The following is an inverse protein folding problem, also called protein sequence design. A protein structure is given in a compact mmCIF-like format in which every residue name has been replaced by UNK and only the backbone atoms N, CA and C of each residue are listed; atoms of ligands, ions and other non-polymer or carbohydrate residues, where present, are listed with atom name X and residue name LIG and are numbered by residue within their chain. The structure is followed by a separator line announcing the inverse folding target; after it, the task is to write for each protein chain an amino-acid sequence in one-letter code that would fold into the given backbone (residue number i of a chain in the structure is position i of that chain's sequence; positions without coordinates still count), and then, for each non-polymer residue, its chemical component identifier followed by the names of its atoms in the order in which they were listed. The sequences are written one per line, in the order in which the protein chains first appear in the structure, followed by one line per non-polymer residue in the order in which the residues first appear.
data_IF_801086563129
#
_entry.id   IF_801086563129
#
_cell.length_a   1.000
_cell.length_b   1.000
_cell.length_c   1.000
_cell.angle_alpha   90.00
_cell.angle_beta   90.00
_cell.angle_gamma   90.00
#
_symmetry.space_group_name_H-M   'P 1'
#
loop_
_entity.id
_entity.type
_entity.pdbx_description
1 polymer ?
#
# COMPACT_ATOMS: atom_id res chain seq x y z
N UNK A 1 15.44 -3.05 -9.00
CA UNK A 1 14.68 -2.00 -7.87
C UNK A 1 15.23 -0.40 -7.90
N UNK A 2 14.24 -0.35 -7.36
CA UNK A 2 13.66 1.49 -7.02
C UNK A 2 13.05 1.60 -5.80
N UNK A 3 13.79 2.51 -4.63
CA UNK A 3 12.36 2.78 -3.36
C UNK A 3 11.70 3.88 -3.65
N UNK A 4 10.79 4.08 -3.23
CA UNK A 4 9.53 5.11 -3.38
C UNK A 4 9.21 5.60 -1.60
N UNK A 5 9.33 6.99 -1.48
CA UNK A 5 9.14 7.30 0.19
C UNK A 5 8.50 7.75 -0.26
N UNK A 6 6.95 6.35 0.77
CA UNK A 6 5.28 7.37 1.16
C UNK A 6 5.05 8.05 2.35
N UNK A 7 6.20 7.74 3.24
CA UNK A 7 6.21 8.40 4.48
C UNK A 7 7.78 8.03 4.80
N UNK A 8 8.13 9.43 5.56
CA UNK A 8 9.53 9.80 6.53
C UNK A 8 9.59 10.29 7.56
N UNK A 9 8.28 10.72 8.02
CA UNK A 9 8.37 11.29 9.53
C UNK A 9 8.22 10.23 10.66
N UNK A 10 8.68 10.30 11.53
CA UNK A 10 8.80 9.24 13.08
C UNK A 10 7.35 10.22 14.20
N UNK A 11 6.59 9.21 14.80
CA UNK A 11 5.49 9.07 15.66
C UNK A 11 4.27 10.07 14.98
N UNK A 12 5.01 11.32 14.81
CA UNK A 12 3.90 11.90 13.99
C UNK A 12 3.54 12.52 12.77
N UNK A 13 2.47 12.51 11.79
CA UNK A 13 2.54 13.07 10.20
C UNK A 13 2.88 14.74 10.93
N UNK A 14 3.73 15.01 9.59
CA UNK A 14 3.67 16.39 9.53
C UNK A 14 2.61 17.42 8.30
N UNK A 15 2.44 18.69 7.99
CA UNK A 15 1.84 18.64 6.94
C UNK A 15 2.20 18.24 5.61
N UNK A 16 3.47 18.57 5.46
CA UNK A 16 4.11 17.84 4.03
C UNK A 16 4.60 16.50 4.13
N UNK A 17 4.92 15.71 5.43
CA UNK A 17 5.39 14.30 5.45
C UNK A 17 4.85 13.49 6.04
N UNK A 18 4.12 12.48 5.25
CA UNK A 18 3.34 11.09 6.13
C UNK A 18 4.39 10.52 7.18
N UNK A 19 4.05 10.02 7.95
CA UNK A 19 4.52 8.80 8.68
C UNK A 19 5.43 7.66 8.20
N UNK A 20 6.03 6.87 9.29
CA UNK A 20 6.82 5.58 8.21
C UNK A 20 6.52 4.90 6.96
N UNK A 21 6.83 4.39 5.90
CA UNK A 21 6.70 3.74 4.62
C UNK A 21 7.37 3.79 3.49
N UNK A 22 7.68 3.07 3.28
CA UNK A 22 8.36 2.90 1.93
C UNK A 22 8.22 1.49 0.62
N UNK A 23 8.20 2.26 -0.34
CA UNK A 23 7.64 0.76 -0.79
C UNK A 23 8.88 0.52 -2.02
N UNK A 24 9.65 -0.93 -1.90
CA UNK A 24 10.24 -1.60 -3.13
C UNK A 24 9.71 -2.00 -4.12
N UNK A 25 10.05 -1.39 -5.14
CA UNK A 25 9.79 -1.60 -6.46
C UNK A 25 10.39 -2.35 -7.30
N UNK A 26 10.01 -3.68 -7.42
CA UNK A 26 10.58 -4.64 -8.24
C UNK A 26 11.31 -3.89 -9.72
N UNK A 27 12.35 -4.44 -10.07
CA UNK A 27 12.80 -3.75 -11.30
C UNK A 27 12.40 -4.64 -12.34
N UNK A 28 11.49 -5.83 -12.36
CA UNK A 28 10.71 -6.55 -13.81
C UNK A 28 9.27 -6.36 -13.09
N UNK A 29 8.20 -6.13 -13.99
CA UNK A 29 6.95 -6.39 -13.97
C UNK A 29 6.18 -5.17 -13.04
N UNK A 30 5.12 -5.21 -12.11
CA UNK A 30 4.64 -4.18 -11.26
C UNK A 30 4.63 -5.07 -10.04
N UNK A 31 5.59 -5.63 -9.79
CA UNK A 31 5.39 -6.37 -7.79
C UNK A 31 5.85 -5.11 -7.04
N UNK A 32 5.51 -4.95 -6.07
CA UNK A 32 5.89 -4.24 -5.08
C UNK A 32 5.95 -4.82 -3.50
N UNK A 33 6.82 -4.46 -2.50
CA UNK A 33 6.94 -4.36 -1.47
C UNK A 33 6.52 -3.07 -0.35
N UNK A 34 5.96 -3.30 0.80
CA UNK A 34 5.37 -2.37 1.64
C UNK A 34 6.93 -2.68 3.15
N UNK A 35 7.50 -1.52 3.41
CA UNK A 35 8.48 -1.51 4.29
C UNK A 35 7.43 -0.14 5.17
N UNK A 36 7.04 -0.72 6.48
CA UNK A 36 6.07 -0.17 7.40
C UNK A 36 4.86 0.40 6.69
N UNK A 37 3.69 0.66 7.30
CA UNK A 37 2.18 0.83 7.08
C UNK A 37 1.72 1.88 7.73
N UNK A 38 2.47 2.90 8.21
CA UNK A 38 2.15 4.24 9.20
C UNK A 38 0.46 4.79 8.91
N UNK A 39 0.08 5.44 9.62
CA UNK A 39 -1.61 5.90 9.39
C UNK A 39 -1.94 6.96 7.90
N UNK A 40 -2.40 6.66 6.81
CA UNK A 40 -2.64 7.18 5.61
C UNK A 40 -1.64 6.89 4.62
N UNK A 41 -0.67 5.64 5.07
CA UNK A 41 0.03 4.95 3.73
C UNK A 41 -1.00 4.82 2.74
N UNK A 42 -2.34 4.81 2.76
CA UNK A 42 -3.11 4.16 1.24
C UNK A 42 -3.32 5.41 0.85
N UNK A 43 -3.25 6.43 1.61
CA UNK A 43 -3.72 7.55 0.31
C UNK A 43 -2.45 7.93 -0.06
N UNK A 44 -1.54 8.04 0.60
CA UNK A 44 0.31 8.04 -0.01
C UNK A 44 0.52 6.98 -1.49
N UNK A 45 -0.09 5.90 -1.20
CA UNK A 45 -0.33 4.80 -2.95
C UNK A 45 -1.22 5.86 -3.41
N UNK A 46 -2.29 6.20 -3.28
CA UNK A 46 -3.21 7.02 -4.19
C UNK A 46 -2.10 7.74 -5.13
N UNK A 47 -1.16 8.20 -4.39
CA UNK A 47 -0.65 9.71 -5.24
C UNK A 47 0.62 9.00 -6.12
N UNK A 48 0.60 7.54 -6.30
CA UNK A 48 1.51 7.18 -7.03
C UNK A 48 0.76 6.53 -7.77
N UNK A 49 1.91 5.65 -9.15
CA UNK A 49 1.90 4.53 -10.17
C UNK A 49 1.67 3.08 -9.31
N UNK A 50 1.88 2.84 -8.14
CA UNK A 50 1.50 1.90 -7.41
C UNK A 50 -0.06 1.14 -7.32
N UNK A 51 0.04 -0.18 -7.96
CA UNK A 51 -1.45 -1.23 -7.65
C UNK A 51 -1.34 -1.83 -6.11
N UNK A 52 -2.45 -1.78 -5.22
CA UNK A 52 -2.45 -2.75 -4.45
C UNK A 52 -2.79 -3.80 -5.12
N UNK A 53 -3.26 -4.42 -6.07
CA UNK A 53 -3.57 -5.73 -6.92
C UNK A 53 -1.75 -6.79 -6.95
N UNK A 54 -0.74 -5.57 -7.09
CA UNK A 54 0.48 -5.70 -7.23
C UNK A 54 1.73 -5.93 -5.84
N UNK A 55 0.89 -5.51 -5.06
CA UNK A 55 1.56 -5.85 -3.46
C UNK A 55 1.82 -6.80 -3.21
N UNK A 56 2.78 -7.51 -3.03
CA UNK A 56 3.33 -9.03 -2.79
C UNK A 56 3.40 -9.00 -1.15
N UNK A 57 4.20 -7.98 -0.28
CA UNK A 57 3.84 -8.40 0.82
C UNK A 57 3.78 -6.93 1.93
N UNK A 58 4.09 -7.05 3.36
CA UNK A 58 4.03 -5.87 3.88
C UNK A 58 5.02 -6.51 4.84
N UNK A 59 6.10 -5.77 5.19
CA UNK A 59 7.05 -6.07 6.40
C UNK A 59 6.78 -4.95 7.31
N UNK A 60 6.64 -5.42 8.42
CA UNK A 60 6.75 -4.00 9.87
C UNK A 60 7.99 -4.11 10.43
N UNK A 61 8.46 -3.35 10.59
CA UNK A 61 9.70 -3.38 11.20
C UNK A 61 9.78 -3.20 12.95
N UNK A 62 8.73 -2.99 13.29
CA UNK A 62 8.41 -2.93 15.01
C UNK A 62 6.71 -2.12 15.12
N UNK A 63 6.37 -2.41 16.25
CA UNK A 63 5.18 -2.05 16.61
C UNK A 63 4.57 -1.03 17.84
N UNK A 64 5.32 0.21 16.66
CA UNK A 64 4.89 1.25 16.86
C UNK A 64 4.01 1.98 15.95
N UNK A 65 2.89 2.96 16.74
CA UNK A 65 1.93 3.18 15.52
C UNK A 65 1.89 3.96 14.25
N UNK A 66 3.32 4.76 14.24
CA UNK A 66 3.58 5.06 13.33
C UNK A 66 4.01 4.61 12.18
N UNK A 67 4.33 3.56 12.30
CA UNK A 67 4.77 1.80 11.49
C UNK A 67 4.11 1.10 11.23
N UNK A 68 2.48 0.96 12.08
CA UNK A 68 1.58 -0.05 11.65
C UNK A 68 0.26 0.42 11.81
N UNK A 69 0.07 1.72 11.74
CA UNK A 69 -1.44 1.92 11.93
C UNK A 69 -2.23 2.05 10.62
N UNK A 70 -1.96 2.23 9.68
CA UNK A 70 -2.29 2.18 8.39
C UNK A 70 -2.27 0.71 8.05
N UNK A 71 -1.81 -0.18 8.67
CA UNK A 71 -2.37 -1.61 8.16
C UNK A 71 -4.00 -2.15 8.30
N UNK A 72 -4.90 -1.52 8.72
CA UNK A 72 -6.77 -2.21 8.61
C UNK A 72 -6.91 -1.56 7.22
N UNK A 73 -6.40 -0.08 6.83
CA UNK A 73 -6.72 0.59 5.47
C UNK A 73 -6.16 0.10 4.55
N UNK A 74 -4.72 -0.64 4.79
CA UNK A 74 -4.30 -0.68 3.08
C UNK A 74 -4.92 -2.62 3.04
N UNK A 75 -5.34 -3.41 4.20
CA UNK A 75 -5.63 -4.76 4.08
C UNK A 75 -7.27 -4.49 3.38
N UNK A 76 -7.92 -3.54 3.82
CA UNK A 76 -9.06 -3.05 3.14
C UNK A 76 -9.38 -2.93 2.01
N UNK A 77 -8.18 -1.70 1.62
CA UNK A 77 -8.42 -1.27 0.37
C UNK A 77 -7.81 -2.69 -0.85
N UNK A 78 -7.03 -3.41 0.04
CA UNK A 78 -6.40 -4.28 -1.25
C UNK A 78 -7.85 -5.19 -1.31
N UNK A 79 -8.09 -5.71 0.00
CA UNK A 79 -9.39 -7.07 -0.10
C UNK A 79 -10.60 -6.27 -1.11
N UNK A 80 -11.06 -4.86 -1.37
CA UNK A 80 -11.88 -4.71 -2.24
C UNK A 80 -11.82 -4.66 -3.47
N UNK A 81 -10.36 -4.41 -3.82
CA UNK A 81 -9.36 -4.21 -4.96
C UNK A 81 -9.55 -6.30 -5.46
N UNK A 82 -9.35 -6.99 -4.87
CA UNK A 82 -9.77 -8.31 -5.22
C UNK A 82 -10.71 -8.89 -5.82
N UNK A 83 -12.06 -7.99 -4.47
CA UNK A 83 -13.23 -8.40 -5.18
C UNK A 83 -13.59 -8.05 -6.50
N UNK A 84 -13.47 -6.71 -6.43
CA UNK A 84 -13.60 -5.95 -8.00
C UNK A 84 -13.14 -6.71 -9.09
N UNK A 85 -11.96 -7.40 -8.71
CA UNK A 85 -11.73 -8.54 -9.88
C UNK A 85 -12.32 -9.76 -10.55
N UNK A 86 -12.72 -9.71 -9.42
CA UNK A 86 -13.65 -11.23 -9.35
C UNK A 86 -15.22 -11.32 -10.14
N UNK A 87 -15.55 -9.84 -9.26
CA UNK A 87 -17.19 -9.34 -10.14
C UNK A 87 -16.72 -9.31 -11.65
N UNK A 88 -15.91 -8.47 -12.17
CA UNK A 88 -15.28 -8.26 -13.31
C UNK A 88 -15.16 -9.66 -14.05
N UNK A 89 -15.06 -10.87 -13.36
CA UNK A 89 -14.27 -11.87 -14.35
C UNK A 89 -15.63 -12.83 -13.89
N UNK A 90 -16.90 -12.72 -13.76
CA UNK A 90 -18.10 -13.53 -13.25
C UNK A 90 -19.02 -12.54 -14.27
N UNK A 91 -19.14 -11.27 -15.00
CA UNK A 91 -20.02 -11.01 -15.67
C UNK A 91 -19.83 -11.00 -17.12
N UNK A 92 -18.72 -12.00 -17.51
CA UNK A 92 -18.93 -12.22 -19.01
C UNK A 92 -19.26 -13.45 -19.30
N UNK A 93 -20.64 -13.74 -18.79
CA UNK A 93 -21.93 -14.81 -19.02
C UNK A 93 -23.05 -14.63 -18.37
N UNK A 94 -23.66 -13.16 -19.37
CA UNK A 94 -24.94 -13.82 -19.90
C UNK A 94 -25.37 -12.31 -20.25
N UNK A 95 -25.41 -11.57 -21.86
CA UNK A 95 -26.21 -10.92 -22.22
C UNK A 95 -25.83 -10.97 -23.59
#
# INVERSE_FOLDING_TARGET
MNLLFLGTSAGVPTKTRNVSGVALRESKGKGWYLIDCGEGTQHQVLHTKLSFHSLKAIFITHMHGDHCYGLPGILASSATYVHRNLDYAGETSFS
#
